data_IF_452110366500
#
_entry.id   IF_452110366500
#
_cell.length_a   1.000
_cell.length_b   1.000
_cell.length_c   1.000
_cell.angle_alpha   90.00
_cell.angle_beta   90.00
_cell.angle_gamma   90.00
#
_symmetry.space_group_name_H-M   'P 1'
#
loop_
_entity.id
_entity.type
_entity.pdbx_description
1 polymer ?
#
# COMPACT_ATOMS: atom_id res chain seq x y z
N UNK A 1 -10.41 3.48 -8.46
CA UNK A 1 -8.81 4.20 -8.90
C UNK A 1 -8.06 3.33 -9.95
N UNK A 2 -7.89 3.98 -11.29
CA UNK A 2 -6.91 3.51 -12.10
C UNK A 2 -5.76 3.96 -12.52
N UNK A 3 -4.65 3.25 -12.85
CA UNK A 3 -3.19 3.70 -13.46
C UNK A 3 -3.30 2.66 -14.16
N UNK A 4 -2.47 3.03 -15.19
CA UNK A 4 -2.00 1.89 -16.58
C UNK A 4 -1.46 0.69 -15.62
N UNK A 5 -2.01 -0.26 -15.70
CA UNK A 5 -1.71 -1.51 -14.62
C UNK A 5 -2.03 -1.81 -13.68
N UNK A 6 -2.72 -0.89 -13.18
CA UNK A 6 -3.52 -1.32 -11.58
C UNK A 6 -4.77 -0.75 -11.86
N UNK A 7 -6.04 -1.49 -11.62
CA UNK A 7 -7.21 -0.74 -11.42
C UNK A 7 -8.27 -1.38 -10.02
N UNK A 8 -8.01 -0.61 -8.95
CA UNK A 8 -8.18 -0.79 -7.82
C UNK A 8 -10.31 -0.83 -7.83
N UNK A 9 -10.69 -1.58 -7.34
CA UNK A 9 -11.90 -1.88 -7.27
C UNK A 9 -12.21 -0.75 -5.81
N UNK A 10 -13.52 0.28 -6.01
CA UNK A 10 -13.71 1.36 -5.20
C UNK A 10 -14.02 0.23 -3.84
N UNK A 11 -14.66 -1.18 -3.74
CA UNK A 11 -14.55 -1.92 -2.35
C UNK A 11 -13.36 -2.29 -1.59
N UNK A 12 -12.19 -2.26 -2.60
CA UNK A 12 -11.26 -2.42 -2.05
C UNK A 12 -10.22 -1.16 -1.11
N UNK A 13 -10.37 -0.38 -2.40
CA UNK A 13 -9.92 1.04 -2.06
C UNK A 13 -10.34 1.36 -0.27
N UNK A 14 -11.85 1.10 -0.11
CA UNK A 14 -12.48 1.54 0.82
C UNK A 14 -12.14 0.62 2.09
N UNK A 15 -12.02 -0.56 2.13
CA UNK A 15 -10.87 -1.56 2.43
C UNK A 15 -10.12 -1.45 3.36
N UNK A 16 -8.94 -0.82 2.30
CA UNK A 16 -7.68 -0.28 2.44
C UNK A 16 -7.69 0.93 3.34
N UNK A 17 -8.71 2.21 3.16
CA UNK A 17 -8.89 3.40 3.82
C UNK A 17 -9.30 2.97 5.16
N UNK A 18 -10.12 2.19 5.10
CA UNK A 18 -10.86 2.28 6.85
C UNK A 18 -9.57 1.57 7.67
N UNK A 19 -8.97 0.27 6.86
CA UNK A 19 -7.73 -0.34 7.83
C UNK A 19 -6.76 0.71 8.33
N UNK A 20 -6.34 1.37 7.26
CA UNK A 20 -4.97 1.91 7.00
C UNK A 20 -5.49 3.41 8.25
N UNK A 21 -6.79 3.69 8.14
CA UNK A 21 -7.01 4.88 8.86
C UNK A 21 -7.14 4.69 10.46
N UNK A 22 -8.32 3.44 10.51
CA UNK A 22 -8.66 2.91 12.32
C UNK A 22 -6.80 2.07 12.87
N UNK A 23 -6.17 2.15 12.14
CA UNK A 23 -5.05 1.26 12.45
C UNK A 23 -4.85 -0.31 12.53
N UNK A 24 -5.86 -0.66 12.45
CA UNK A 24 -6.77 -2.45 12.06
C UNK A 24 -5.82 -3.02 11.02
N UNK A 25 -4.13 -2.32 10.93
CA UNK A 25 -3.64 -2.76 9.70
C UNK A 25 -3.49 -4.78 9.53
N UNK A 26 -3.27 -4.82 10.62
CA UNK A 26 -3.09 -6.16 11.01
C UNK A 26 -3.87 -6.93 10.99
N UNK A 27 -5.30 -7.09 10.37
CA UNK A 27 -6.29 -8.01 9.92
C UNK A 27 -5.80 -8.20 8.56
N UNK A 28 -4.94 -7.59 7.94
CA UNK A 28 -4.36 -7.54 6.54
C UNK A 28 -3.30 -8.98 6.56
N UNK A 29 -2.61 -9.19 7.71
CA UNK A 29 -1.91 -10.51 7.81
C UNK A 29 -2.60 -11.50 8.12
N UNK A 30 -4.04 -11.80 8.49
CA UNK A 30 -4.79 -13.13 8.52
C UNK A 30 -5.69 -12.96 7.17
N UNK A 31 -6.14 -11.87 6.58
CA UNK A 31 -7.33 -12.11 5.82
C UNK A 31 -6.14 -11.69 4.12
N UNK A 32 -5.35 -11.07 4.03
CA UNK A 32 -4.57 -10.75 2.99
C UNK A 32 -4.82 -9.43 2.61
N UNK A 33 -4.03 -8.96 1.87
CA UNK A 33 -4.37 -7.39 1.40
C UNK A 33 -4.75 -7.65 -0.15
N UNK A 34 -5.79 -6.89 -0.48
CA UNK A 34 -6.55 -7.28 -1.94
C UNK A 34 -6.24 -5.98 -2.49
N UNK A 35 -5.45 -5.76 -3.75
CA UNK A 35 -5.42 -4.88 -4.72
C UNK A 35 -5.42 -5.00 -6.32
N UNK A 36 -6.15 -4.48 -6.70
CA UNK A 36 -6.19 -4.99 -7.87
C UNK A 36 -6.74 -5.96 -8.71
N UNK A 37 -7.59 -7.10 -7.75
CA UNK A 37 -8.00 -8.58 -7.63
C UNK A 37 -6.73 -9.23 -7.79
N UNK A 38 -5.76 -8.75 -7.32
CA UNK A 38 -4.50 -9.74 -6.40
C UNK A 38 -4.63 -9.73 -4.85
N UNK A 39 -4.39 -11.01 -4.54
CA UNK A 39 -4.55 -11.52 -3.02
C UNK A 39 -2.36 -10.86 -2.50
N UNK A 40 -1.99 -10.28 -1.98
CA UNK A 40 -0.70 -10.36 -1.61
C UNK A 40 -0.79 -10.69 0.12
N UNK A 41 0.48 -11.46 -0.07
CA UNK A 41 0.87 -11.96 1.77
C UNK A 41 1.79 -10.61 2.11
N UNK A 42 0.56 -9.74 3.09
CA UNK A 42 1.58 -8.93 4.48
C UNK A 42 3.00 -9.84 4.88
N UNK A 43 4.06 -9.14 4.26
CA UNK A 43 5.64 -9.41 5.13
C UNK A 43 5.40 -8.26 6.27
N UNK A 44 5.31 -7.03 6.47
CA UNK A 44 5.14 -6.08 7.48
C UNK A 44 3.98 -5.14 6.96
N UNK A 45 3.23 -4.86 8.33
CA UNK A 45 1.92 -3.98 9.23
C UNK A 45 2.67 -3.22 10.25
N UNK A 46 2.89 -2.09 10.18
CA UNK A 46 2.65 -0.83 11.23
C UNK A 46 1.85 0.05 11.69
N UNK A 47 1.09 -0.44 12.66
CA UNK A 47 -0.29 0.45 13.37
C UNK A 47 0.08 1.59 13.51
N UNK A 48 1.54 2.29 14.03
CA UNK A 48 1.79 3.21 14.47
C UNK A 48 1.55 4.22 13.38
N UNK A 49 2.52 3.45 12.55
CA UNK A 49 3.28 4.31 11.03
C UNK A 49 2.18 4.84 10.06
N UNK A 50 0.78 3.44 9.99
CA UNK A 50 -0.16 3.49 9.21
C UNK A 50 0.51 2.72 7.57
N UNK A 51 1.28 2.05 7.89
CA UNK A 51 2.58 1.37 6.91
C UNK A 51 2.23 -0.46 6.85
N UNK A 52 1.86 -0.64 5.30
CA UNK A 52 1.69 -1.83 4.93
C UNK A 52 2.71 -2.60 4.10
N UNK A 53 3.46 -3.44 3.79
CA UNK A 53 4.24 -4.58 2.67
C UNK A 53 3.42 -5.38 2.49
N UNK A 54 3.35 -5.81 1.08
CA UNK A 54 2.49 -7.20 0.58
C UNK A 54 3.58 -7.53 -0.60
N UNK A 55 3.50 -8.65 -0.18
CA UNK A 55 3.77 -9.83 -1.90
C UNK A 55 2.98 -10.77 -2.41
N UNK A 56 3.64 -10.95 -3.78
CA UNK A 56 2.65 -12.08 -4.28
C UNK A 56 3.59 -12.49 -5.62
N UNK A 57 4.58 -13.63 -5.67
CA UNK A 57 5.61 -13.97 -6.31
C UNK A 57 6.51 -12.64 -5.85
N UNK A 58 6.62 -12.50 -7.80
CA UNK A 58 7.47 -11.43 -7.80
C UNK A 58 7.25 -9.99 -7.83
N UNK A 59 6.04 -9.93 -7.66
CA UNK A 59 5.26 -8.83 -7.74
C UNK A 59 5.26 -8.31 -6.34
N UNK A 60 4.67 -6.80 -5.46
CA UNK A 60 4.72 -6.09 -4.23
C UNK A 60 4.17 -5.43 -4.44
N UNK A 61 3.61 -4.49 -3.63
CA UNK A 61 2.92 -3.64 -2.65
C UNK A 61 3.27 -2.71 -1.60
N UNK A 62 3.60 -1.62 -1.71
CA UNK A 62 3.91 -0.47 -0.54
C UNK A 62 3.01 0.02 -0.09
N UNK A 63 2.25 0.47 1.38
CA UNK A 63 1.31 1.46 1.36
C UNK A 63 2.13 2.34 2.56
N UNK A 64 1.50 3.59 2.28
CA UNK A 64 2.12 4.90 3.59
C UNK A 64 0.88 5.32 3.54
N UNK A 65 0.39 5.56 4.70
CA UNK A 65 -0.54 6.70 5.31
C UNK A 65 0.20 7.97 5.12
N UNK A 66 -0.27 8.91 4.61
CA UNK A 66 -0.20 10.50 4.46
C UNK A 66 -1.42 11.18 5.57
N UNK A 67 -1.19 12.53 5.49
CA UNK A 67 -2.09 13.67 6.30
C UNK A 67 -3.60 13.59 5.60
N UNK A 68 -3.83 13.24 4.53
CA UNK A 68 -5.07 13.19 3.80
C UNK A 68 -5.11 12.47 2.80
N UNK A 69 -4.04 11.60 2.29
CA UNK A 69 -3.86 10.72 1.48
C UNK A 69 -3.37 9.91 1.86
N UNK A 70 -3.61 8.23 1.12
CA UNK A 70 -3.21 7.09 1.52
C UNK A 70 -2.02 6.81 0.15
N UNK A 71 -1.03 6.33 -0.16
CA UNK A 71 -0.33 5.90 -1.08
C UNK A 71 0.07 4.76 -1.23
N UNK A 72 -0.45 4.44 -2.25
CA UNK A 72 0.04 3.35 -3.06
C UNK A 72 1.17 2.50 -3.99
N UNK A 73 2.37 2.11 -3.91
CA UNK A 73 3.24 1.83 -4.74
C UNK A 73 2.94 0.04 -4.73
N UNK A 74 3.26 0.02 -6.13
CA UNK A 74 3.04 -1.40 -6.96
C UNK A 74 4.10 -2.08 -7.87
N UNK A 75 4.58 -3.00 -7.98
CA UNK A 75 5.65 -3.43 -8.83
C UNK A 75 5.10 -4.97 -9.37
N UNK A 76 5.33 -5.33 -10.55
CA UNK A 76 4.47 -6.57 -10.95
C UNK A 76 5.51 -7.94 -11.12
N UNK A 77 6.39 -7.52 -11.35
CA UNK A 77 7.78 -7.93 -11.51
C UNK A 77 8.78 -7.58 -10.96
N UNK A 78 9.88 -8.44 -11.14
CA UNK A 78 11.54 -8.40 -10.06
C UNK A 78 12.43 -6.76 -10.66
N UNK A 79 12.02 -6.54 -11.96
CA UNK A 79 12.66 -5.76 -12.02
C UNK A 79 12.84 -4.16 -11.56
N UNK A 80 11.91 -4.12 -10.40
CA UNK A 80 11.97 -3.12 -9.38
C UNK A 80 11.69 -3.69 -7.67
N UNK A 81 13.08 -4.27 -7.04
CA UNK A 81 12.78 -4.41 -5.95
C UNK A 81 12.15 -3.88 -4.91
N UNK A 82 11.29 -4.38 -3.94
CA UNK A 82 10.66 -4.39 -2.76
C UNK A 82 11.44 -2.66 -1.69
N UNK A 83 12.46 -2.44 -2.12
CA UNK A 83 13.31 -1.55 -1.43
C UNK A 83 12.86 -0.07 -2.54
N UNK A 84 13.46 -0.27 -3.83
CA UNK A 84 13.07 0.51 -4.76
C UNK A 84 11.87 1.57 -4.47
N UNK A 85 10.84 0.40 -4.79
CA UNK A 85 9.46 0.79 -4.52
C UNK A 85 9.13 1.82 -3.25
N UNK A 86 9.57 1.02 -2.47
CA UNK A 86 9.17 1.64 -0.38
C UNK A 86 10.22 3.03 -0.72
N UNK A 87 10.99 3.14 -0.99
CA UNK A 87 12.02 4.41 -0.88
C UNK A 87 10.72 5.40 -2.03
N UNK A 88 11.14 5.05 -2.84
CA UNK A 88 10.14 6.16 -3.92
C UNK A 88 8.83 6.68 -3.17
N UNK A 89 8.04 5.91 -2.72
CA UNK A 89 6.54 5.78 -2.52
C UNK A 89 6.79 6.49 -0.95
N UNK A 90 7.56 6.31 -0.36
CA UNK A 90 8.22 7.07 1.15
C UNK A 90 8.82 8.67 1.05
N UNK A 91 9.46 8.67 -0.01
CA UNK A 91 10.21 10.03 -0.39
C UNK A 91 8.91 11.08 -1.10
N UNK A 92 7.58 10.53 -1.76
CA UNK A 92 6.27 10.70 -2.18
C UNK A 92 5.62 11.10 -1.14
N UNK A 93 5.58 10.21 0.15
CA UNK A 93 4.54 10.37 1.09
C UNK A 93 5.19 11.68 1.82
N UNK A 94 6.93 12.32 2.08
CA UNK A 94 6.84 12.78 2.73
C UNK A 94 7.22 14.42 2.25
N UNK A 95 7.26 14.40 0.71
CA UNK A 95 6.73 15.30 -0.34
C UNK A 95 5.26 15.79 0.47
N UNK A 96 4.47 15.21 0.25
CA UNK A 96 3.30 15.33 0.19
C UNK A 96 2.73 15.81 1.63
N UNK A 97 3.48 15.00 2.33
CA UNK A 97 3.70 15.65 4.43
C UNK A 97 3.53 16.85 4.10
N UNK A 98 4.98 17.58 3.59
CA UNK A 98 5.28 18.32 3.76
C UNK A 98 4.46 19.56 2.90
N UNK A 99 3.40 19.51 2.30
CA UNK A 99 2.26 20.26 1.11
C UNK A 99 1.27 20.29 2.35
N UNK A 100 1.03 19.66 3.50
CA UNK A 100 0.02 18.98 3.85
C UNK A 100 -1.44 18.34 3.55
N UNK A 101 -0.61 17.27 2.83
CA UNK A 101 -1.39 15.63 2.47
C UNK A 101 -1.14 14.91 2.67
#
# INVERSE_FOLDING_TARGET
MSQVGLTIQQAEATTIANAIMSGNVGDFQSKGLHIGGVKYTVTRADKDEGTVFGKAGAAGVSIYKGIKVILIGYFKDASVSAGQNSDAVYKLKDYMGQSGY
#
